data_IF_570502445213
#
_entry.id   IF_570502445213
#
_cell.length_a   1.000
_cell.length_b   1.000
_cell.length_c   1.000
_cell.angle_alpha   90.00
_cell.angle_beta   90.00
_cell.angle_gamma   90.00
#
_symmetry.space_group_name_H-M   'P 1'
#
loop_
_entity.id
_entity.type
_entity.pdbx_description
1 polymer ?
#
# COMPACT_ATOMS: atom_id res chain seq x y z
N UNK A 1 33.02 -5.80 62.32
CA UNK A 1 31.95 -4.76 62.73
C UNK A 1 32.35 -4.05 61.21
N UNK A 2 31.18 -4.10 60.21
CA UNK A 2 31.15 -3.50 59.51
C UNK A 2 30.81 -3.80 58.21
N UNK A 3 29.14 -3.86 57.87
CA UNK A 3 29.16 -4.00 56.68
C UNK A 3 28.33 -3.37 55.80
N UNK A 4 28.91 -2.87 54.56
CA UNK A 4 29.20 -1.71 53.85
C UNK A 4 27.39 -1.79 53.67
N UNK A 5 27.37 -0.60 53.72
CA UNK A 5 25.45 -0.34 53.65
C UNK A 5 25.49 -0.65 51.54
N UNK A 6 24.64 -1.58 51.06
CA UNK A 6 24.14 -1.80 49.71
C UNK A 6 24.06 -0.38 49.10
N UNK A 7 24.87 -0.05 47.82
CA UNK A 7 24.19 1.27 46.98
C UNK A 7 22.84 1.34 47.16
N UNK A 8 22.09 2.04 47.33
CA UNK A 8 21.05 2.02 46.63
C UNK A 8 20.60 2.36 45.35
N UNK A 9 20.84 1.28 44.73
CA UNK A 9 20.63 1.62 42.73
C UNK A 9 19.23 2.18 42.48
N UNK A 10 19.31 3.66 42.09
CA UNK A 10 18.36 4.50 41.55
C UNK A 10 17.68 3.30 40.53
N UNK A 11 16.37 3.55 40.44
CA UNK A 11 15.50 2.60 39.28
C UNK A 11 16.12 3.23 38.32
N UNK A 12 17.14 2.46 37.09
CA UNK A 12 17.73 2.82 35.91
C UNK A 12 15.79 2.85 34.60
N UNK A 13 16.07 4.22 34.74
CA UNK A 13 14.72 4.49 34.04
C UNK A 13 15.38 4.22 32.15
N UNK A 14 14.85 2.97 31.98
CA UNK A 14 15.36 1.83 30.43
C UNK A 14 14.47 3.36 29.39
N UNK A 15 15.19 4.06 28.74
CA UNK A 15 14.65 4.35 27.16
C UNK A 15 13.94 4.07 26.36
N UNK A 16 13.74 2.65 26.62
CA UNK A 16 13.36 1.63 25.55
C UNK A 16 13.02 0.46 26.69
N UNK A 17 11.73 -0.28 27.45
CA UNK A 17 11.64 -1.57 27.75
C UNK A 17 10.73 -2.47 26.95
N UNK A 18 11.77 -3.26 26.58
CA UNK A 18 10.71 -4.26 25.57
C UNK A 18 10.17 -5.60 26.53
N UNK A 19 8.71 -5.31 26.38
CA UNK A 19 7.65 -6.09 27.36
C UNK A 19 7.40 -7.31 26.12
N UNK A 20 6.93 -8.20 26.35
CA UNK A 20 6.70 -9.50 26.20
C UNK A 20 4.88 -9.10 25.58
N UNK A 21 4.38 -8.90 24.63
CA UNK A 21 2.88 -8.75 23.84
C UNK A 21 2.43 -9.62 24.45
N UNK A 22 1.32 -9.04 25.04
CA UNK A 22 0.39 -10.05 26.17
C UNK A 22 -0.91 -10.92 25.31
N UNK A 23 -1.24 -10.01 24.10
CA UNK A 23 -1.98 -10.54 23.39
C UNK A 23 -1.94 -10.13 22.00
N UNK A 24 -2.61 -11.59 20.99
CA UNK A 24 -2.12 -11.37 19.55
C UNK A 24 -1.95 -9.91 18.87
N UNK A 25 -3.36 -9.04 19.43
CA UNK A 25 -3.51 -7.69 18.90
C UNK A 25 -3.24 -6.72 19.80
N UNK A 26 -2.55 -7.10 20.44
CA UNK A 26 -1.66 -5.25 21.16
C UNK A 26 -0.84 -4.95 20.46
N UNK A 27 -1.30 -3.76 19.54
CA UNK A 27 -0.86 -2.90 18.56
C UNK A 27 -0.29 -2.05 19.41
N UNK A 28 1.32 -1.47 19.71
CA UNK A 28 1.53 -0.57 20.19
C UNK A 28 1.15 0.80 19.73
N UNK A 29 0.54 1.44 19.28
CA UNK A 29 0.08 2.64 18.68
C UNK A 29 0.69 3.93 19.35
N UNK A 30 1.00 3.81 20.90
CA UNK A 30 2.18 5.35 20.82
C UNK A 30 3.33 4.85 20.54
N UNK A 31 4.38 3.60 20.42
CA UNK A 31 5.13 3.08 19.96
C UNK A 31 5.23 3.37 18.24
N UNK A 32 3.92 3.22 17.26
CA UNK A 32 3.60 3.84 16.05
C UNK A 32 3.84 5.41 15.82
N UNK A 33 2.87 5.76 17.16
CA UNK A 33 3.06 7.41 16.96
C UNK A 33 4.56 8.10 17.06
N UNK A 34 5.72 7.45 18.04
CA UNK A 34 6.77 8.03 18.12
C UNK A 34 7.55 8.21 17.27
N UNK A 35 7.85 7.20 16.20
CA UNK A 35 8.02 6.63 15.20
C UNK A 35 7.82 7.34 14.01
N UNK A 36 6.68 8.03 14.25
CA UNK A 36 6.20 8.46 12.65
C UNK A 36 7.25 9.51 12.24
N UNK A 37 7.90 9.82 12.53
CA UNK A 37 9.34 10.42 11.39
C UNK A 37 10.14 9.11 10.54
N UNK A 38 10.06 8.05 11.06
CA UNK A 38 10.20 7.42 10.06
C UNK A 38 9.87 6.98 8.99
N UNK A 39 8.65 6.67 9.72
CA UNK A 39 7.76 5.96 8.81
C UNK A 39 7.41 7.38 7.58
N UNK A 40 7.40 8.91 7.66
CA UNK A 40 7.40 9.55 6.55
C UNK A 40 8.79 9.70 5.94
N UNK A 41 9.72 8.85 6.52
CA UNK A 41 10.96 8.60 5.62
C UNK A 41 11.04 7.70 4.92
N UNK A 42 10.24 6.78 5.54
CA UNK A 42 10.73 5.57 4.27
C UNK A 42 9.61 5.57 3.18
N UNK A 43 8.01 6.81 3.47
CA UNK A 43 7.24 7.00 2.32
C UNK A 43 8.13 7.60 1.83
N UNK A 44 8.70 8.32 2.00
CA UNK A 44 9.82 9.44 1.21
C UNK A 44 10.73 8.55 0.02
N UNK A 45 11.24 8.14 0.88
CA UNK A 45 12.14 6.92 0.28
C UNK A 45 11.24 6.39 -0.66
N UNK A 46 10.47 5.91 -0.73
CA UNK A 46 10.06 4.52 -1.73
C UNK A 46 9.23 6.18 -2.90
N UNK A 47 8.69 6.86 -2.49
CA UNK A 47 8.45 7.88 -3.73
C UNK A 47 9.78 8.32 -4.06
N UNK A 48 10.76 8.58 -3.58
CA UNK A 48 11.83 9.13 -4.54
C UNK A 48 12.02 8.28 -5.29
N UNK A 49 12.57 6.73 -4.64
CA UNK A 49 12.99 5.70 -5.22
C UNK A 49 12.56 5.09 -6.98
N UNK A 50 11.45 5.36 -6.89
CA UNK A 50 10.66 5.37 -8.04
C UNK A 50 10.97 6.05 -9.03
N UNK A 51 11.56 7.43 -9.10
CA UNK A 51 11.26 8.49 -10.12
C UNK A 51 13.37 8.90 -10.03
N UNK A 52 13.84 8.32 -9.12
CA UNK A 52 15.78 8.22 -9.37
C UNK A 52 15.72 7.55 -10.65
N UNK A 53 16.81 8.04 -11.45
CA UNK A 53 16.99 6.78 -12.55
C UNK A 53 16.21 6.88 -13.87
N UNK A 54 14.96 7.57 -13.56
CA UNK A 54 14.13 7.20 -15.00
C UNK A 54 14.13 8.34 -15.72
N UNK A 55 13.75 7.82 -16.73
CA UNK A 55 13.94 9.24 -18.10
C UNK A 55 12.46 10.25 -18.02
N UNK A 56 11.88 9.29 -17.57
CA UNK A 56 9.95 9.60 -17.19
C UNK A 56 9.55 10.28 -16.08
N UNK A 57 10.37 10.04 -15.24
CA UNK A 57 10.16 10.07 -13.85
C UNK A 57 8.70 10.09 -13.35
N UNK A 58 8.16 11.29 -12.67
CA UNK A 58 6.27 11.31 -12.52
C UNK A 58 5.58 10.56 -13.22
N UNK A 59 6.06 11.13 -14.24
CA UNK A 59 5.00 10.44 -15.68
C UNK A 59 4.50 9.25 -15.79
N UNK A 60 5.12 8.37 -14.82
CA UNK A 60 4.93 6.63 -14.88
C UNK A 60 3.75 6.13 -14.35
N UNK A 61 3.06 7.18 -13.41
CA UNK A 61 2.09 7.49 -12.34
C UNK A 61 0.74 7.80 -13.43
N UNK A 62 0.74 7.71 -14.08
CA UNK A 62 -0.33 8.67 -15.29
C UNK A 62 -0.17 7.62 -16.53
N UNK A 63 1.02 7.69 -16.97
CA UNK A 63 1.59 6.82 -17.92
C UNK A 63 0.87 5.43 -18.19
N UNK A 64 1.26 4.43 -17.38
CA UNK A 64 1.00 3.37 -16.65
C UNK A 64 -0.26 2.64 -16.98
N UNK A 65 -1.12 3.85 -16.20
CA UNK A 65 -2.54 3.14 -15.75
C UNK A 65 -3.60 3.59 -16.84
N UNK A 66 -3.29 5.23 -17.96
CA UNK A 66 -3.69 5.06 -19.18
C UNK A 66 -3.15 4.17 -20.36
N UNK A 67 -2.32 3.83 -20.66
CA UNK A 67 -2.07 2.51 -21.53
C UNK A 67 -3.06 1.20 -21.68
N UNK A 68 -2.85 1.01 -19.39
CA UNK A 68 -3.46 -0.38 -19.61
C UNK A 68 -5.05 -0.14 -19.85
N UNK A 69 -5.71 1.03 -19.65
CA UNK A 69 -6.76 1.44 -19.74
C UNK A 69 -7.92 1.05 -21.56
N UNK A 70 -6.54 1.58 -22.15
CA UNK A 70 -6.57 1.46 -23.42
C UNK A 70 -6.14 0.38 -24.27
N UNK A 71 -5.45 -0.57 -23.74
CA UNK A 71 -5.24 -1.73 -23.54
C UNK A 71 -6.98 -2.80 -23.62
N UNK A 72 -7.38 -2.51 -22.34
CA UNK A 72 -8.39 -3.48 -21.46
C UNK A 72 -9.68 -2.65 -22.70
N UNK A 73 -9.86 -1.64 -22.81
CA UNK A 73 -11.00 -1.33 -23.82
C UNK A 73 -10.91 -1.14 -25.15
N UNK A 74 -9.74 -1.32 -25.77
CA UNK A 74 -9.42 -2.18 -26.62
C UNK A 74 -9.69 -3.78 -27.09
N UNK A 75 -9.38 -4.13 -26.07
CA UNK A 75 -9.90 -5.86 -26.20
C UNK A 75 -11.33 -6.25 -25.46
N UNK A 76 -11.52 -5.50 -24.33
CA UNK A 76 -13.26 -5.72 -23.50
C UNK A 76 -13.99 -4.95 -24.60
N UNK A 77 -13.61 -3.67 -24.64
CA UNK A 77 -14.83 -3.28 -25.24
C UNK A 77 -15.15 -3.29 -26.83
N UNK A 78 -13.97 -2.81 -27.77
CA UNK A 78 -14.51 -3.65 -28.97
C UNK A 78 -14.18 -5.00 -29.45
N UNK A 79 -13.22 -5.88 -29.32
CA UNK A 79 -13.29 -7.06 -29.49
C UNK A 79 -14.19 -8.19 -29.00
N UNK A 80 -14.10 -8.14 -27.47
CA UNK A 80 -15.53 -8.41 -27.13
C UNK A 80 -17.07 -8.00 -26.33
N UNK A 81 -16.53 -6.78 -27.18
CA UNK A 81 -18.06 -6.08 -27.10
C UNK A 81 -18.94 -6.28 -25.80
N UNK A 82 -18.54 -6.05 -24.68
CA UNK A 82 -18.78 -6.40 -23.53
C UNK A 82 -19.96 -5.20 -23.23
N UNK A 83 -21.02 -5.09 -22.99
CA UNK A 83 -22.05 -3.90 -22.64
C UNK A 83 -21.51 -2.76 -21.27
N UNK A 84 -21.26 -2.01 -21.47
CA UNK A 84 -20.79 -0.95 -20.26
C UNK A 84 -22.35 -0.59 -19.49
N UNK A 85 -23.38 -0.54 -19.80
CA UNK A 85 -24.65 -0.13 -19.73
C UNK A 85 -24.31 1.01 -19.70
N UNK A 86 -24.39 2.00 -20.84
CA UNK A 86 -24.38 3.01 -21.55
C UNK A 86 -23.06 3.88 -21.24
N UNK A 87 -21.95 3.74 -20.29
CA UNK A 87 -20.99 4.15 -19.56
C UNK A 87 -19.61 4.34 -20.50
N UNK A 88 -18.98 5.03 -21.01
CA UNK A 88 -17.96 5.00 -21.76
C UNK A 88 -17.02 4.10 -20.82
N UNK A 89 -16.00 2.91 -21.81
CA UNK A 89 -15.37 2.25 -21.50
C UNK A 89 -13.90 2.06 -20.61
N UNK A 90 -13.65 3.29 -21.50
CA UNK A 90 -12.63 4.01 -20.59
C UNK A 90 -12.93 4.37 -19.54
N UNK A 91 -13.46 4.96 -18.78
CA UNK A 91 -14.08 5.18 -17.71
C UNK A 91 -14.06 4.43 -16.84
N UNK A 92 -15.07 2.60 -16.88
CA UNK A 92 -15.26 1.81 -16.64
C UNK A 92 -14.14 1.30 -16.55
N UNK A 93 -12.96 0.96 -17.33
CA UNK A 93 -12.15 -0.01 -17.03
C UNK A 93 -11.18 0.65 -15.90
N UNK A 94 -10.90 2.65 -16.25
CA UNK A 94 -9.76 2.86 -15.23
C UNK A 94 -10.06 3.09 -13.63
N UNK A 95 -11.44 2.91 -13.46
CA UNK A 95 -11.59 3.09 -12.58
C UNK A 95 -11.53 1.77 -11.25
N UNK A 96 -11.96 0.42 -12.20
CA UNK A 96 -11.64 -0.69 -11.81
C UNK A 96 -9.99 -1.11 -11.65
N UNK A 97 -9.07 -0.96 -12.80
CA UNK A 97 -7.82 -0.84 -12.73
C UNK A 97 -7.05 -0.20 -11.56
N UNK A 98 -7.03 1.28 -11.09
CA UNK A 98 -7.35 2.37 -10.18
C UNK A 98 -7.21 1.56 -8.96
N UNK A 99 -8.66 0.65 -8.42
CA UNK A 99 -8.53 0.01 -7.33
C UNK A 99 -7.83 -1.12 -7.31
N UNK A 100 -7.54 -1.76 -8.39
CA UNK A 100 -6.93 -3.07 -8.15
C UNK A 100 -5.51 -3.10 -8.29
N UNK A 101 -4.97 -1.95 -9.04
CA UNK A 101 -3.38 -1.40 -8.46
C UNK A 101 -3.35 -0.79 -7.34
N UNK A 102 -4.28 -0.16 -6.21
CA UNK A 102 -3.76 -0.06 -4.80
C UNK A 102 -3.84 -1.56 -3.93
N UNK A 103 -4.71 -2.05 -4.55
CA UNK A 103 -4.55 -3.77 -3.88
C UNK A 103 -3.26 -4.16 -4.10
N UNK A 104 -3.10 -4.49 -5.10
CA UNK A 104 -2.72 -6.11 -5.89
C UNK A 104 -0.68 -5.22 -5.51
N UNK A 105 -0.49 -3.91 -5.77
CA UNK A 105 0.64 -3.76 -5.12
C UNK A 105 0.89 -3.46 -3.59
N UNK A 106 -0.31 -2.89 -2.91
CA UNK A 106 -0.35 -3.10 -1.05
C UNK A 106 0.08 -4.59 -0.80
N UNK A 107 -0.67 -5.56 -1.29
CA UNK A 107 -0.24 -6.72 -1.25
C UNK A 107 1.10 -7.39 -1.48
N UNK A 108 1.11 -7.18 -2.60
CA UNK A 108 2.48 -7.64 -3.01
C UNK A 108 3.96 -7.12 -2.23
N UNK A 109 4.26 -5.64 -2.18
CA UNK A 109 4.95 -4.87 -1.50
C UNK A 109 5.31 -5.41 0.09
N UNK A 110 3.68 -5.13 0.35
CA UNK A 110 3.53 -5.82 2.09
C UNK A 110 4.72 -7.19 2.02
N UNK A 111 3.67 -7.99 1.43
CA UNK A 111 4.23 -9.78 1.44
C UNK A 111 6.16 -9.79 1.43
N UNK A 112 6.84 -8.58 0.58
CA UNK A 112 8.41 -8.58 0.74
C UNK A 112 8.67 -8.00 2.03
N UNK A 113 7.98 -7.23 2.83
CA UNK A 113 8.43 -6.25 3.68
C UNK A 113 9.97 -6.80 4.21
N UNK A 114 9.94 -8.36 4.75
CA UNK A 114 10.90 -8.77 5.73
C UNK A 114 11.80 -9.00 4.68
N UNK A 115 12.22 -9.52 3.52
CA UNK A 115 13.08 -9.92 2.85
C UNK A 115 13.97 -8.70 2.14
N UNK A 116 12.98 -7.37 1.96
CA UNK A 116 13.21 -6.44 1.46
C UNK A 116 14.30 -5.66 2.37
N UNK A 117 13.82 -5.26 3.80
CA UNK A 117 14.43 -4.79 4.48
C UNK A 117 14.88 -5.29 5.72
N UNK A 118 15.70 -6.58 5.80
CA UNK A 118 16.23 -7.73 6.19
C UNK A 118 17.25 -7.01 6.63
N UNK A 119 18.17 -6.03 6.29
CA UNK A 119 19.93 -5.42 6.47
C UNK A 119 19.16 -3.67 7.08
N UNK A 120 17.93 -3.67 7.28
CA UNK A 120 17.76 -2.36 8.02
C UNK A 120 17.25 -3.06 9.45
N UNK A 121 16.42 -4.13 9.77
CA UNK A 121 15.93 -4.84 10.85
C UNK A 121 16.92 -5.33 11.67
N UNK A 122 18.34 -5.59 10.98
CA UNK A 122 19.37 -6.24 11.71
C UNK A 122 20.31 -5.21 11.98
N UNK A 123 20.42 -4.01 11.83
CA UNK A 123 21.24 -2.39 12.27
C UNK A 123 20.51 -2.12 13.40
N UNK A 124 19.54 -1.68 13.39
CA UNK A 124 18.90 -0.86 13.87
C UNK A 124 17.57 -1.22 14.54
N UNK A 125 16.73 -0.96 15.84
CA UNK A 125 15.58 -1.33 15.88
C UNK A 125 14.54 -0.28 16.36
N UNK A 126 13.19 -0.68 15.39
CA UNK A 126 12.37 -0.14 15.76
C UNK A 126 11.07 -1.11 15.24
N UNK A 127 9.70 -0.79 15.65
CA UNK A 127 8.14 -1.62 15.55
C UNK A 127 8.24 -2.12 14.44
N UNK A 128 8.37 -3.13 14.11
CA UNK A 128 8.62 -3.81 12.77
C UNK A 128 7.45 -3.47 12.01
N UNK A 129 5.96 -3.12 12.60
CA UNK A 129 4.41 -2.67 11.85
C UNK A 129 4.89 -1.05 11.01
N UNK A 130 5.81 -0.51 11.68
CA UNK A 130 6.15 0.64 10.56
C UNK A 130 6.41 0.43 9.13
N UNK A 131 7.21 -0.56 8.78
CA UNK A 131 7.72 -0.76 7.59
C UNK A 131 5.89 -0.89 6.47
N UNK A 132 5.46 -2.35 6.58
CA UNK A 132 4.23 -2.43 6.30
C UNK A 132 3.21 -1.44 6.36
N UNK A 133 3.52 -0.62 7.17
CA UNK A 133 2.11 0.51 7.10
C UNK A 133 2.83 1.49 6.61
N UNK A 134 4.07 1.73 5.88
CA UNK A 134 4.79 2.89 5.33
C UNK A 134 4.10 2.59 3.53
N UNK A 135 3.89 1.26 3.85
CA UNK A 135 4.19 0.70 2.29
C UNK A 135 2.66 1.04 1.88
N UNK A 136 1.31 0.92 3.12
CA UNK A 136 -0.02 1.31 2.48
C UNK A 136 0.05 2.80 1.81
N UNK A 137 0.61 3.55 3.30
CA UNK A 137 0.73 4.93 2.79
C UNK A 137 0.99 5.71 1.76
N UNK A 138 2.13 4.67 1.09
CA UNK A 138 2.93 5.30 -0.37
C UNK A 138 1.82 5.00 -1.15
N UNK A 139 1.50 3.40 -1.33
CA UNK A 139 0.80 3.03 -2.11
C UNK A 139 -0.66 3.99 -1.86
N UNK A 140 -0.88 4.74 -0.78
CA UNK A 140 -2.26 5.80 -0.84
C UNK A 140 -1.95 7.01 -1.70
N UNK A 141 -0.79 7.60 -1.66
CA UNK A 141 -0.29 8.87 -2.51
C UNK A 141 -0.41 8.61 -4.19
N UNK A 142 -0.32 7.14 -4.23
CA UNK A 142 -0.26 6.63 -5.50
C UNK A 142 -1.49 6.29 -6.40
N UNK A 143 -2.44 5.90 -5.09
CA UNK A 143 -3.96 5.87 -5.50
C UNK A 143 -4.59 7.40 -5.48
N UNK A 144 -4.18 8.26 -4.99
CA UNK A 144 -4.78 9.50 -4.68
C UNK A 144 -4.37 10.25 -6.43
N UNK A 145 -2.64 9.88 -6.50
CA UNK A 145 -2.73 10.54 -7.99
C UNK A 145 -3.46 9.70 -9.33
N UNK A 146 -3.68 8.75 -9.32
CA UNK A 146 -4.24 8.00 -10.10
C UNK A 146 -5.99 8.22 -9.94
N UNK A 147 -6.23 8.36 -9.14
CA UNK A 147 -7.91 8.67 -8.47
C UNK A 147 -8.21 10.34 -8.93
N UNK A 148 -7.21 11.46 -9.01
CA UNK A 148 -6.90 12.92 -9.49
C UNK A 148 -7.05 12.49 -11.12
N UNK A 149 -6.37 11.49 -11.58
CA UNK A 149 -6.90 10.90 -13.03
C UNK A 149 -7.90 10.29 -13.53
N UNK A 150 -8.38 9.75 -12.68
CA UNK A 150 -9.85 9.14 -12.50
C UNK A 150 -10.68 10.37 -12.71
N UNK A 151 -10.67 11.19 -11.95
CA UNK A 151 -11.74 12.36 -12.20
C UNK A 151 -11.39 13.84 -13.03
N UNK A 152 -10.70 13.59 -13.21
CA UNK A 152 -9.95 14.14 -14.71
C UNK A 152 -10.77 13.93 -15.98
N UNK A 153 -10.94 12.47 -16.12
CA UNK A 153 -11.53 11.32 -17.11
C UNK A 153 -13.05 11.96 -16.66
N UNK A 154 -13.62 11.58 -15.60
CA UNK A 154 -14.77 11.79 -15.53
C UNK A 154 -15.84 13.07 -15.57
N UNK A 155 -14.86 14.84 -15.73
CA UNK A 155 -15.43 16.11 -15.69
C UNK A 155 -14.96 15.62 -17.00
N UNK A 156 -14.26 15.53 -17.88
CA UNK A 156 -14.38 15.27 -19.33
C UNK A 156 -15.70 14.66 -20.19
N UNK A 157 -15.79 13.69 -19.46
CA UNK A 157 -16.98 13.04 -20.13
C UNK A 157 -18.22 13.59 -19.46
N UNK A 158 -18.01 14.06 -18.49
CA UNK A 158 -19.59 15.17 -18.37
C UNK A 158 -19.66 16.05 -19.11
N UNK A 159 -18.50 16.98 -19.48
CA UNK A 159 -18.68 17.89 -20.55
C UNK A 159 -18.52 17.70 -21.83
N UNK A 160 -18.66 16.37 -22.16
CA UNK A 160 -19.35 15.35 -23.41
C UNK A 160 -20.36 15.31 -23.65
N UNK A 161 -21.29 15.56 -22.19
CA UNK A 161 -22.74 14.79 -22.10
C UNK A 161 -22.91 13.63 -22.04
N UNK A 162 -22.25 13.05 -21.58
CA UNK A 162 -22.43 11.72 -20.78
C UNK A 162 -23.08 11.50 -19.40
N UNK A 163 -24.05 10.20 -19.50
CA UNK A 163 -25.07 10.60 -18.01
C UNK A 163 -24.52 9.93 -17.09
N UNK A 164 -23.12 10.60 -16.69
CA UNK A 164 -22.24 10.15 -15.08
C UNK A 164 -22.39 10.90 -14.42
N UNK A 165 -23.50 10.58 -13.53
CA UNK A 165 -24.41 11.24 -12.06
C UNK A 165 -24.06 10.55 -10.93
N UNK A 166 -22.75 11.51 -10.36
CA UNK A 166 -22.34 10.80 -8.79
C UNK A 166 -23.70 10.25 -8.06
N UNK A 167 -23.11 9.01 -8.08
CA UNK A 167 -24.18 8.19 -6.96
C UNK A 167 -23.66 8.26 -5.69
N UNK A 168 -24.73 8.30 -4.08
CA UNK A 168 -24.21 7.98 -3.38
C UNK A 168 -23.14 7.12 -2.64
N UNK A 169 -23.38 6.29 -3.97
CA UNK A 169 -21.90 5.31 -3.29
C UNK A 169 -20.07 5.59 -3.31
N UNK A 170 -20.24 6.72 -3.53
CA UNK A 170 -19.17 8.09 -3.53
C UNK A 170 -18.83 7.98 -1.97
N UNK A 171 -20.01 8.06 -1.55
CA UNK A 171 -19.50 7.71 0.50
C UNK A 171 -19.25 6.72 1.01
N UNK A 172 -19.14 5.56 -0.07
CA UNK A 172 -18.58 4.06 0.30
C UNK A 172 -16.79 4.23 0.22
N UNK A 173 -16.49 5.11 -0.45
CA UNK A 173 -15.15 5.26 -0.89
C UNK A 173 -14.10 5.12 -0.35
N UNK A 174 -14.30 5.85 0.96
CA UNK A 174 -13.24 5.59 2.05
C UNK A 174 -12.93 4.37 2.64
N UNK A 175 -14.28 3.98 2.77
CA UNK A 175 -14.76 2.40 3.61
C UNK A 175 -13.83 1.61 2.73
N UNK A 176 -14.23 1.26 1.54
CA UNK A 176 -13.79 0.59 0.58
C UNK A 176 -12.15 0.78 0.33
N UNK A 177 -11.47 2.09 0.38
CA UNK A 177 -9.83 2.09 0.41
C UNK A 177 -8.97 1.42 2.01
N UNK A 178 -10.16 1.26 2.56
CA UNK A 178 -9.38 0.95 4.30
C UNK A 178 -9.33 -0.46 4.13
N UNK A 179 -10.36 -0.94 3.61
CA UNK A 179 -10.81 -2.17 3.59
C UNK A 179 -9.65 -2.90 2.24
N UNK A 180 -9.59 -2.36 1.20
CA UNK A 180 -8.18 -3.07 0.46
C UNK A 180 -7.35 -2.81 0.91
N UNK A 181 -6.42 -1.49 2.13
CA UNK A 181 -5.56 -1.43 2.55
C UNK A 181 -5.32 -2.71 3.35
N UNK A 182 -6.43 -2.74 4.33
CA UNK A 182 -6.58 -3.46 5.48
C UNK A 182 -6.29 -5.10 5.09
N UNK A 183 -6.83 -5.80 3.88
CA UNK A 183 -7.03 -6.77 3.46
C UNK A 183 -5.19 -6.95 3.02
N UNK A 184 -4.91 -5.97 1.78
CA UNK A 184 -3.55 -6.41 1.72
C UNK A 184 -2.64 -6.10 2.40
N UNK A 185 -2.56 -5.10 3.74
CA UNK A 185 -1.56 -5.38 4.76
C UNK A 185 -1.83 -6.85 5.93
N UNK A 186 -3.17 -7.12 6.01
CA UNK A 186 -3.09 -8.30 6.47
C UNK A 186 -2.55 -9.58 5.95
N UNK A 187 -3.24 -10.15 4.68
CA UNK A 187 -2.96 -10.97 3.97
C UNK A 187 -1.20 -11.37 3.18
N UNK A 188 -0.69 -9.69 2.97
CA UNK A 188 0.93 -9.19 2.79
C UNK A 188 1.58 -9.66 4.35
N UNK A 189 1.35 -9.38 5.58
CA UNK A 189 1.94 -9.87 6.72
C UNK A 189 1.95 -11.22 6.67
N UNK A 190 0.97 -12.03 6.59
CA UNK A 190 0.82 -13.74 6.53
C UNK A 190 1.97 -14.52 5.60
N UNK A 191 1.92 -13.83 4.50
CA UNK A 191 2.31 -14.16 3.40
C UNK A 191 4.43 -13.95 3.44
N UNK A 192 4.73 -12.57 4.05
CA UNK A 192 5.41 -12.21 4.21
C UNK A 192 6.68 -12.90 5.21
N UNK A 193 5.36 -13.62 6.38
CA UNK A 193 6.18 -14.49 7.25
C UNK A 193 6.36 -15.94 6.68
N UNK A 194 5.80 -16.15 5.67
CA UNK A 194 5.54 -17.27 5.24
C UNK A 194 7.57 -17.06 3.93
N UNK A 195 7.22 -16.41 3.16
CA UNK A 195 8.47 -16.13 2.35
C UNK A 195 10.05 -16.13 3.18
N UNK A 196 9.71 -15.32 3.72
CA UNK A 196 11.21 -15.88 4.64
C UNK A 196 11.63 -17.22 5.06
N UNK A 197 10.71 -18.08 5.04
CA UNK A 197 11.42 -19.40 4.47
C UNK A 197 11.09 -19.75 3.08
N UNK A 198 10.13 -19.94 2.59
CA UNK A 198 9.76 -20.50 1.03
C UNK A 198 10.16 -18.75 0.41
N UNK A 199 11.08 -18.49 -0.66
CA UNK A 199 11.32 -17.83 -1.48
C UNK A 199 10.20 -17.36 -2.57
N UNK A 200 9.96 -18.82 -3.06
CA UNK A 200 9.41 -19.17 -4.39
C UNK A 200 7.47 -18.38 -3.96
N UNK A 201 7.43 -18.57 -2.86
CA UNK A 201 5.79 -17.96 -2.59
C UNK A 201 5.96 -16.15 -2.95
N UNK A 202 6.73 -15.72 -3.21
CA UNK A 202 6.79 -14.70 -3.94
C UNK A 202 6.41 -14.57 -5.59
N UNK A 203 6.60 -15.53 -6.20
CA UNK A 203 6.65 -15.51 -7.90
C UNK A 203 5.27 -16.30 -7.52
N UNK A 204 4.95 -17.07 -7.02
CA UNK A 204 3.54 -17.34 -7.05
C UNK A 204 2.18 -16.49 -6.21
N UNK A 205 2.40 -15.45 -5.02
CA UNK A 205 1.82 -14.34 -5.29
C UNK A 205 1.92 -13.54 -6.66
N UNK A 206 2.92 -13.30 -7.02
CA UNK A 206 2.55 -12.24 -8.16
C UNK A 206 2.11 -13.16 -9.15
N UNK A 207 1.83 -13.97 -9.71
CA UNK A 207 1.05 -14.86 -10.62
C UNK A 207 -0.65 -15.05 -9.58
N UNK A 208 -0.98 -15.22 -8.49
CA UNK A 208 -1.89 -15.52 -8.19
C UNK A 208 -2.58 -13.82 -8.50
N UNK A 209 -1.68 -13.03 -7.71
CA UNK A 209 -2.77 -11.84 -8.39
C UNK A 209 -3.08 -11.26 -9.94
N UNK A 210 -1.83 -11.64 -10.58
CA UNK A 210 -2.23 -11.54 -12.10
C UNK A 210 -3.40 -12.29 -12.15
N UNK A 211 -3.44 -13.50 -12.12
CA UNK A 211 -4.28 -14.34 -12.25
C UNK A 211 -5.80 -14.12 -11.74
N UNK A 212 -6.14 -13.28 -10.44
CA UNK A 212 -7.04 -12.91 -9.76
C UNK A 212 -7.28 -11.10 -10.72
N UNK A 213 -6.67 -11.17 -11.59
CA UNK A 213 -7.43 -9.82 -12.39
C UNK A 213 -8.09 -10.02 -13.47
#
# INVERSE_FOLDING_TARGET
MGKKSLSSEEPQQWTMEIKPVRRALDIPFAEIWSYRDLMFLLVRRDFVAMYKQTILGPLWFVIQPILTTIVFTLIFGKIANISTDGLPHMLFYLAGITCWAYFSESLTKTSETFTQNANIFGKVYFPRVIVPLSIIISNLIKLAIQFLLFLAFVVYYWNSGSSVQPNMAVLMLPILIILMGGIGLSLGMIISSLTTKYRDLKFLLTFAVQLLM
#
